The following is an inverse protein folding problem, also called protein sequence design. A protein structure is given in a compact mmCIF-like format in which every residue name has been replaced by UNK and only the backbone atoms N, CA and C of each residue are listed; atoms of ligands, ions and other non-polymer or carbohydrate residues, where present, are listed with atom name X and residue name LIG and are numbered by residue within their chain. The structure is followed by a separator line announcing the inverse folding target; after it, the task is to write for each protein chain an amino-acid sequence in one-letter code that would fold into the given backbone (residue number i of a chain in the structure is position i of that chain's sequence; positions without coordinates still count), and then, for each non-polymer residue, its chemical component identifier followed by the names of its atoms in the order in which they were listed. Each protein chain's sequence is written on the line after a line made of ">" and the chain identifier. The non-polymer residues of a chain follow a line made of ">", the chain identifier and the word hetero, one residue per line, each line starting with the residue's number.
data_IF_931929259380
#
_entry.id   IF_931929259380
#
_cell.length_a   1.000
_cell.length_b   1.000
_cell.length_c   1.000
_cell.angle_alpha   90.00
_cell.angle_beta   90.00
_cell.angle_gamma   90.00
#
_symmetry.space_group_name_H-M   'P 1'
#
loop_
_entity.id
_entity.type
_entity.pdbx_description
1 polymer ?
#
# COMPACT_ATOMS: atom_id res chain seq x y z
N UNK A 1 -25.09 -11.72 -4.68
CA UNK A 1 -24.11 -11.95 -6.50
C UNK A 1 -25.61 -11.00 -7.28
N UNK A 2 -24.93 -10.00 -7.53
CA UNK A 2 -25.52 -8.83 -8.64
C UNK A 2 -25.51 -9.95 -10.26
N UNK A 3 -26.81 -9.43 -10.65
CA UNK A 3 -27.23 -9.94 -12.19
C UNK A 3 -26.62 -9.65 -13.28
N UNK A 4 -26.37 -9.94 -14.34
CA UNK A 4 -25.96 -9.37 -15.08
C UNK A 4 -26.83 -8.01 -16.17
N UNK A 5 -28.07 -8.26 -15.51
CA UNK A 5 -29.30 -7.19 -15.17
C UNK A 5 -29.24 -5.99 -14.23
N UNK A 6 -28.46 -6.12 -13.66
CA UNK A 6 -27.47 -4.91 -12.50
C UNK A 6 -26.50 -4.41 -13.58
N UNK A 7 -25.77 -4.75 -13.88
CA UNK A 7 -24.59 -4.15 -14.39
C UNK A 7 -24.95 -3.43 -16.13
N UNK A 8 -25.96 -4.37 -16.65
CA UNK A 8 -27.06 -3.84 -18.03
C UNK A 8 -27.52 -2.07 -17.51
N UNK A 9 -27.88 -2.09 -16.08
CA UNK A 9 -28.13 -0.41 -15.50
C UNK A 9 -27.15 0.33 -14.85
N UNK A 10 -25.67 -0.40 -14.93
CA UNK A 10 -24.48 0.35 -14.19
C UNK A 10 -24.37 1.81 -15.00
N UNK A 11 -24.36 1.41 -16.61
CA UNK A 11 -24.23 2.87 -17.66
C UNK A 11 -24.52 2.20 -18.70
N UNK A 12 -25.05 3.18 -19.57
CA UNK A 12 -25.45 3.17 -20.75
C UNK A 12 -24.57 3.73 -21.69
N UNK A 13 -23.48 2.29 -22.23
CA UNK A 13 -22.39 2.51 -23.09
C UNK A 13 -22.58 3.22 -24.78
N UNK A 14 -23.93 3.67 -24.76
CA UNK A 14 -24.49 3.96 -26.00
C UNK A 14 -24.17 5.70 -25.52
N UNK A 15 -24.20 5.98 -24.35
CA UNK A 15 -24.37 6.95 -24.41
C UNK A 15 -22.63 7.42 -24.30
N UNK A 16 -22.26 8.68 -25.10
CA UNK A 16 -20.79 8.94 -24.89
C UNK A 16 -20.74 10.03 -23.96
N UNK A 17 -21.31 10.49 -22.99
CA UNK A 17 -21.41 11.23 -22.22
C UNK A 17 -20.95 10.97 -20.85
N UNK A 18 -22.18 10.10 -20.95
CA UNK A 18 -22.07 8.92 -19.37
C UNK A 18 -20.64 8.29 -19.44
N UNK A 19 -20.31 7.52 -20.65
CA UNK A 19 -19.13 6.80 -20.97
C UNK A 19 -17.97 7.71 -20.52
N UNK A 20 -17.74 8.88 -20.75
CA UNK A 20 -17.11 10.33 -20.59
C UNK A 20 -16.77 10.36 -19.11
N UNK A 21 -18.12 10.33 -18.45
CA UNK A 21 -18.09 10.65 -16.89
C UNK A 21 -17.96 9.71 -16.54
N UNK A 22 -17.96 8.48 -16.21
CA UNK A 22 -17.15 7.25 -15.76
C UNK A 22 -15.58 7.22 -16.05
N UNK A 23 -15.49 7.64 -17.14
CA UNK A 23 -14.04 7.21 -17.13
C UNK A 23 -13.09 8.63 -16.38
N UNK A 24 -13.90 9.59 -16.59
CA UNK A 24 -13.49 10.85 -15.84
C UNK A 24 -13.38 10.61 -14.34
N UNK A 25 -14.59 10.23 -13.81
CA UNK A 25 -14.64 9.60 -12.20
C UNK A 25 -14.56 8.68 -11.43
N UNK A 26 -14.40 7.55 -12.23
CA UNK A 26 -14.00 6.42 -11.93
C UNK A 26 -13.01 5.72 -12.09
N UNK A 27 -12.87 5.23 -13.40
CA UNK A 27 -12.03 4.87 -13.85
C UNK A 27 -10.69 5.49 -13.63
N UNK A 28 -10.40 6.94 -13.90
CA UNK A 28 -8.84 7.56 -13.70
C UNK A 28 -8.87 7.84 -12.37
N UNK A 29 -10.16 7.99 -11.34
CA UNK A 29 -10.00 7.85 -9.99
C UNK A 29 -9.32 6.94 -9.35
N UNK A 30 -9.92 5.42 -9.84
CA UNK A 30 -9.08 4.53 -9.21
C UNK A 30 -7.47 4.27 -9.88
N UNK A 31 -7.40 4.85 -11.11
CA UNK A 31 -6.01 4.71 -11.71
C UNK A 31 -5.11 5.40 -11.16
N UNK A 32 -5.26 6.14 -10.40
CA UNK A 32 -4.55 7.53 -9.95
C UNK A 32 -4.47 6.83 -8.29
N UNK A 33 -5.47 6.21 -7.75
CA UNK A 33 -5.21 5.84 -6.37
C UNK A 33 -4.29 4.54 -6.71
N UNK A 34 -4.09 3.68 -7.11
CA UNK A 34 -3.75 2.16 -7.57
C UNK A 34 -2.15 2.60 -8.01
N UNK A 35 -2.05 3.52 -8.93
CA UNK A 35 -0.80 4.26 -9.26
C UNK A 35 0.13 4.81 -8.01
N UNK A 36 -0.38 5.34 -7.12
CA UNK A 36 0.11 6.01 -5.68
C UNK A 36 0.32 4.81 -5.01
N UNK A 37 -0.26 3.79 -4.62
CA UNK A 37 -0.26 2.78 -4.08
C UNK A 37 1.15 1.95 -4.11
N UNK A 38 0.93 1.90 -5.69
CA UNK A 38 2.12 1.03 -6.34
C UNK A 38 3.77 1.54 -5.85
N UNK A 39 3.44 2.55 -6.54
CA UNK A 39 4.92 3.53 -6.80
C UNK A 39 4.81 3.68 -5.18
N UNK A 40 4.60 4.12 -3.92
CA UNK A 40 4.50 4.18 -2.58
C UNK A 40 5.01 2.50 -2.22
N UNK A 41 5.00 1.52 -2.33
CA UNK A 41 4.98 0.29 -2.53
C UNK A 41 6.97 -0.02 -2.63
N UNK A 42 6.87 0.32 -3.95
CA UNK A 42 8.20 0.77 -4.49
C UNK A 42 9.23 1.82 -3.87
N UNK A 43 8.78 2.87 -3.60
CA UNK A 43 9.48 3.47 -2.46
C UNK A 43 9.75 3.04 -1.31
N UNK A 44 9.21 2.48 -0.13
CA UNK A 44 8.92 1.56 0.84
C UNK A 44 10.06 0.42 0.55
N UNK A 45 10.06 -0.11 -0.42
CA UNK A 45 11.21 -1.05 -0.89
C UNK A 45 12.52 -0.74 -1.02
N UNK A 46 12.96 -0.09 -2.19
CA UNK A 46 13.57 0.86 -2.19
C UNK A 46 14.90 1.27 -0.82
N UNK A 47 13.89 1.82 -0.08
CA UNK A 47 14.46 2.81 1.56
C UNK A 47 14.91 1.97 2.23
N UNK A 48 14.01 0.48 2.19
CA UNK A 48 13.93 -0.37 3.87
C UNK A 48 14.26 -1.83 3.36
N UNK A 49 14.25 -2.23 2.09
CA UNK A 49 14.61 -4.01 2.05
C UNK A 49 16.15 -4.04 2.33
N UNK A 50 16.39 -4.80 3.00
CA UNK A 50 17.51 -5.55 3.49
C UNK A 50 18.72 -3.94 4.20
N UNK A 51 18.13 -3.04 4.85
CA UNK A 51 18.48 -2.02 5.47
C UNK A 51 18.47 -2.53 7.16
N UNK A 52 19.70 -2.14 7.73
CA UNK A 52 19.76 -2.79 8.83
C UNK A 52 19.08 -2.06 10.00
N UNK A 53 18.46 -2.74 11.09
CA UNK A 53 17.71 -1.94 11.79
C UNK A 53 18.49 -0.72 12.41
N UNK A 54 19.37 -0.76 13.06
CA UNK A 54 20.51 -0.15 13.59
C UNK A 54 20.20 1.58 12.51
N UNK A 55 20.56 0.89 11.29
CA UNK A 55 20.04 2.59 10.35
C UNK A 55 19.13 2.74 10.04
N UNK A 56 17.92 2.48 9.93
CA UNK A 56 16.54 2.94 9.88
C UNK A 56 16.73 4.15 11.08
N UNK A 57 16.32 5.54 10.52
CA UNK A 57 16.34 6.64 10.90
C UNK A 57 14.83 6.36 11.93
N UNK A 58 15.36 7.33 13.36
CA UNK A 58 14.61 7.23 14.14
C UNK A 58 12.85 7.70 14.16
N UNK A 59 12.40 8.26 12.95
CA UNK A 59 11.36 8.93 12.72
C UNK A 59 10.62 7.68 11.85
N UNK A 60 11.01 6.63 11.39
CA UNK A 60 10.37 5.65 10.75
C UNK A 60 10.31 4.59 11.45
N UNK A 61 11.20 4.28 12.68
CA UNK A 61 10.88 2.85 13.43
C UNK A 61 9.55 2.73 13.96
N UNK A 62 8.88 3.58 14.19
CA UNK A 62 7.41 3.04 14.37
C UNK A 62 6.51 2.70 13.58
N UNK A 63 7.35 2.55 12.01
CA UNK A 63 6.62 1.63 11.22
C UNK A 63 7.18 0.33 11.28
N UNK A 64 8.12 0.06 11.60
CA UNK A 64 8.78 -1.16 11.62
C UNK A 64 8.26 -1.97 13.24
N UNK A 65 8.28 -1.36 14.55
CA UNK A 65 7.83 -1.57 16.08
C UNK A 65 6.79 -0.80 16.26
N UNK A 66 5.98 -0.06 15.64
CA UNK A 66 5.04 0.78 16.57
C UNK A 66 3.17 -0.07 16.80
N UNK A 67 3.77 -0.68 18.30
CA UNK A 67 2.51 -0.96 18.53
C UNK A 67 2.97 -2.91 18.42
N UNK A 68 4.28 -3.67 18.99
CA UNK A 68 4.94 -4.26 19.04
C UNK A 68 5.06 -4.66 20.58
N UNK A 69 4.32 -5.74 21.22
CA UNK A 69 4.43 -6.38 22.74
C UNK A 69 5.68 -7.57 22.34
N UNK A 70 6.82 -7.45 23.29
CA UNK A 70 7.49 -8.21 23.31
C UNK A 70 7.54 -9.47 24.11
N UNK A 71 6.36 -9.45 25.14
CA UNK A 71 6.02 -10.24 26.15
C UNK A 71 4.62 -10.64 26.44
N UNK A 72 3.52 -10.65 25.21
CA UNK A 72 2.64 -10.99 24.94
C UNK A 72 2.56 -12.31 24.05
N UNK A 73 1.30 -13.26 24.27
CA UNK A 73 1.28 -14.36 23.51
C UNK A 73 0.88 -14.03 21.98
N UNK A 74 0.33 -12.82 21.92
CA UNK A 74 0.33 -11.61 20.62
C UNK A 74 0.88 -10.85 20.40
N UNK A 75 2.51 -11.08 19.30
CA UNK A 75 3.10 -10.01 18.54
C UNK A 75 2.69 -8.51 18.73
N UNK A 76 1.19 -8.20 18.17
CA UNK A 76 0.83 -7.19 17.61
C UNK A 76 -0.51 -6.73 18.02
N UNK A 77 -0.20 -5.23 18.53
CA UNK A 77 -1.47 -5.05 19.23
C UNK A 77 -2.52 -4.86 18.26
N UNK A 78 -3.54 -4.75 18.67
CA UNK A 78 -5.09 -4.72 18.06
C UNK A 78 -4.56 -3.17 17.06
N UNK A 79 -4.42 -2.18 17.18
CA UNK A 79 -3.82 -1.21 16.57
C UNK A 79 -2.85 -0.79 15.91
N UNK A 80 -2.12 -2.18 15.88
CA UNK A 80 -0.84 -1.79 15.82
C UNK A 80 -0.31 -1.29 14.36
N UNK A 81 0.73 -0.48 14.52
CA UNK A 81 1.79 0.31 12.98
C UNK A 81 2.18 -0.77 12.04
N UNK A 82 2.88 -1.16 12.73
CA UNK A 82 3.84 -2.61 12.30
C UNK A 82 3.33 -3.25 11.77
N UNK A 83 1.66 -4.08 12.23
CA UNK A 83 1.28 -4.98 11.53
C UNK A 83 0.50 -4.27 10.17
N UNK A 84 -0.15 -3.58 10.70
CA UNK A 84 -0.84 -2.74 9.16
C UNK A 84 0.44 -2.63 7.96
N UNK A 85 1.90 -2.25 8.26
CA UNK A 85 2.50 -2.00 7.44
C UNK A 85 2.68 -3.12 7.05
N UNK A 86 2.89 -4.39 8.01
CA UNK A 86 3.64 -5.69 7.42
C UNK A 86 2.27 -6.13 6.31
N UNK A 87 0.91 -6.33 6.58
CA UNK A 87 -0.44 -6.87 6.36
C UNK A 87 -0.88 -5.90 4.50
N UNK A 88 0.28 -4.71 4.79
CA UNK A 88 -0.62 -3.99 3.42
C UNK A 88 0.86 -3.74 2.30
N UNK A 89 2.11 -3.81 3.27
CA UNK A 89 3.46 -3.70 1.81
C UNK A 89 4.37 -4.91 2.32
N UNK A 90 4.05 -5.28 3.61
CA UNK A 90 5.30 -5.99 3.42
C UNK A 90 5.99 -5.75 4.48
N UNK A 91 6.13 -4.83 4.59
CA UNK A 91 7.09 -4.56 5.90
C UNK A 91 7.65 -5.06 7.20
N UNK A 92 8.69 -5.32 7.12
CA UNK A 92 8.74 -6.12 8.74
C UNK A 92 10.10 -6.18 8.83
N UNK A 93 10.71 -6.56 10.53
CA UNK A 93 12.13 -7.25 10.67
C UNK A 93 12.02 -8.77 9.88
N UNK A 94 12.73 -8.74 9.38
CA UNK A 94 13.07 -10.20 8.73
C UNK A 94 13.05 -11.18 9.65
N UNK A 95 13.82 -10.88 11.30
CA UNK A 95 13.55 -11.75 12.38
C UNK A 95 12.95 -11.08 13.70
N UNK A 96 11.77 -10.89 13.94
CA UNK A 96 11.45 -10.37 14.66
C UNK A 96 11.16 -11.04 16.10
N UNK A 97 11.78 -12.37 16.16
CA UNK A 97 11.57 -13.29 16.85
C UNK A 97 13.03 -13.06 17.83
N UNK A 98 13.95 -12.74 17.23
CA UNK A 98 15.87 -12.96 17.64
C UNK A 98 15.45 -11.22 18.40
N UNK A 99 14.55 -10.19 17.76
CA UNK A 99 14.32 -8.85 18.16
C UNK A 99 13.94 -9.28 19.37
N UNK A 100 12.50 -9.40 19.65
CA UNK A 100 12.07 -9.54 20.73
C UNK A 100 12.98 -10.35 21.96
N UNK A 101 13.47 -11.30 21.62
CA UNK A 101 14.88 -12.15 22.22
C UNK A 101 15.70 -11.20 23.17
N UNK A 102 16.39 -10.58 22.01
CA UNK A 102 17.20 -9.22 22.45
C UNK A 102 16.83 -8.23 23.50
N UNK A 103 15.35 -8.09 23.01
CA UNK A 103 14.98 -7.05 23.91
C UNK A 103 14.35 -7.51 25.44
N UNK A 104 14.19 -8.91 25.76
CA UNK A 104 13.92 -9.76 26.71
C UNK A 104 15.45 -9.97 27.82
N UNK A 105 16.30 -10.13 26.86
CA UNK A 105 17.55 -10.91 27.83
C UNK A 105 18.57 -9.76 27.64
N UNK A 106 18.37 -8.54 26.93
CA UNK A 106 19.58 -7.56 27.06
C UNK A 106 21.08 -8.26 26.17
N UNK A 107 21.14 -9.37 25.61
CA UNK A 107 22.05 -9.97 24.57
C UNK A 107 21.58 -9.19 23.08
N UNK A 108 23.04 -8.83 22.43
CA UNK A 108 23.23 -8.45 20.91
C UNK A 108 23.34 -10.08 20.20
N UNK A 109 22.00 -10.43 20.10
CA UNK A 109 22.52 -11.92 19.18
C UNK A 109 23.00 -11.96 17.43
N UNK A 110 22.34 -11.08 16.97
CA UNK A 110 21.98 -10.34 15.54
C UNK A 110 22.20 -9.57 15.21
N UNK A 111 22.78 -9.37 14.20
CA UNK A 111 22.25 -8.04 13.08
C UNK A 111 20.68 -8.25 12.64
N UNK A 112 19.59 -7.38 13.03
CA UNK A 112 18.66 -7.82 12.41
C UNK A 112 18.15 -6.71 11.75
N UNK A 113 18.11 -7.25 9.99
CA UNK A 113 17.48 -6.34 9.14
C UNK A 113 16.50 -6.44 9.00
N UNK A 114 15.88 -5.22 7.96
CA UNK A 114 14.54 -5.21 7.84
C UNK A 114 14.25 -5.75 6.17
N UNK A 115 12.55 -6.51 5.88
CA UNK A 115 12.55 -6.88 4.77
C UNK A 115 11.08 -6.09 4.70
N UNK A 116 11.30 -6.55 2.59
CA UNK A 116 10.24 -5.74 2.35
C UNK A 116 9.41 -6.68 1.32
N UNK A 117 8.20 -7.32 1.55
CA UNK A 117 7.69 -8.35 0.66
C UNK A 117 6.48 -8.16 0.14
N UNK A 118 6.33 -8.59 -0.89
CA UNK A 118 4.89 -8.08 -2.17
C UNK A 118 4.20 -8.90 -1.28
N UNK A 119 2.75 -8.23 -1.05
CA UNK A 119 1.68 -8.89 -0.53
C UNK A 119 0.66 -8.87 -1.66
N UNK A 120 -0.20 -9.92 -1.08
CA UNK A 120 -1.29 -10.40 -1.97
C UNK A 120 -1.84 -9.30 -2.54
N UNK A 121 -1.83 -7.94 -0.93
CA UNK A 121 -2.50 -6.60 -1.34
C UNK A 121 -1.90 -6.02 -2.68
N UNK A 122 -0.69 -5.72 -2.39
CA UNK A 122 -0.16 -4.63 -3.40
C UNK A 122 -0.07 -5.59 -5.11
N UNK A 123 -0.35 -7.33 -5.02
CA UNK A 123 0.02 -8.04 -6.25
C UNK A 123 -1.47 -7.55 -7.05
N UNK A 124 -2.88 -7.44 -6.49
CA UNK A 124 -4.23 -6.72 -6.39
C UNK A 124 -3.94 -5.57 -6.68
N UNK A 125 -3.33 -4.60 -6.60
CA UNK A 125 -2.98 -3.31 -7.06
C UNK A 125 -2.33 -2.61 -8.06
N UNK A 126 -1.53 -4.08 -8.37
CA UNK A 126 -0.78 -4.05 -9.70
C UNK A 126 -1.50 -4.37 -10.98
N UNK A 127 -2.20 -4.83 -10.47
CA UNK A 127 -2.90 -6.01 -11.47
C UNK A 127 -4.62 -5.09 -11.56
N UNK A 128 -4.77 -4.25 -10.89
CA UNK A 128 -5.92 -3.37 -11.30
C UNK A 128 -5.41 -2.41 -12.19
N UNK A 129 -3.82 -1.62 -11.64
CA UNK A 129 -3.31 -0.46 -12.50
C UNK A 129 -3.12 -0.63 -13.72
N UNK A 130 -2.45 -2.48 -13.94
CA UNK A 130 -2.04 -2.14 -15.54
C UNK A 130 -3.83 -2.67 -16.22
N UNK A 131 -4.72 -3.42 -15.72
CA UNK A 131 -5.84 -3.16 -16.45
C UNK A 131 -6.33 -1.76 -16.63
N UNK A 132 -6.27 -0.87 -16.03
CA UNK A 132 -6.70 0.88 -16.14
C UNK A 132 -6.08 1.11 -17.12
N UNK A 133 -5.01 1.09 -16.68
CA UNK A 133 -3.75 1.80 -17.61
C UNK A 133 -4.19 1.11 -19.30
N UNK A 134 -3.93 0.01 -19.05
CA UNK A 134 -4.31 -0.45 -20.92
C UNK A 134 -5.46 0.20 -21.36
N UNK A 135 -6.96 0.03 -20.22
CA UNK A 135 -8.34 0.79 -20.46
C UNK A 135 -8.14 2.02 -21.00
N UNK A 136 -7.18 2.85 -20.31
CA UNK A 136 -7.31 4.35 -20.57
C UNK A 136 -6.26 4.87 -22.03
N UNK A 137 -5.02 4.16 -21.98
CA UNK A 137 -4.62 4.26 -23.21
C UNK A 137 -5.23 4.00 -24.92
N UNK A 138 -6.37 2.80 -24.86
CA UNK A 138 -7.49 2.43 -25.84
C UNK A 138 -8.82 3.64 -25.98
N UNK A 139 -9.00 4.20 -25.06
CA UNK A 139 -10.15 4.98 -25.00
C UNK A 139 -10.04 6.35 -25.72
N UNK A 140 -10.73 7.14 -26.61
CA UNK A 140 -10.24 7.47 -26.99
C UNK A 140 -11.44 9.21 -26.29
N UNK A 141 -11.74 9.39 -25.64
CA UNK A 141 -12.99 10.41 -24.72
C UNK A 141 -12.30 11.14 -23.90
N UNK A 142 -11.39 10.78 -23.06
CA UNK A 142 -10.75 11.63 -22.44
C UNK A 142 -9.12 11.33 -22.60
N UNK A 143 -8.22 12.37 -23.39
CA UNK A 143 -6.35 12.53 -23.34
C UNK A 143 -6.00 13.19 -22.29
N UNK A 144 -6.65 13.84 -21.34
CA UNK A 144 -5.61 14.95 -20.73
C UNK A 144 -5.69 14.78 -19.59
N UNK A 145 -5.56 13.85 -18.78
CA UNK A 145 -5.26 13.09 -17.64
C UNK A 145 -4.21 13.23 -17.52
N UNK A 146 -3.35 13.09 -16.59
CA UNK A 146 -2.13 12.94 -16.16
C UNK A 146 -1.68 12.07 -14.84
N UNK A 147 -0.68 11.52 -14.96
CA UNK A 147 -0.01 11.25 -14.11
C UNK A 147 0.04 11.69 -12.70
N UNK A 148 -0.41 10.75 -11.36
CA UNK A 148 -0.12 11.70 -10.42
C UNK A 148 1.27 11.94 -10.14
N UNK A 149 1.40 12.98 -9.04
CA UNK A 149 3.03 12.94 -8.34
C UNK A 149 2.82 12.25 -7.23
N UNK A 150 3.55 11.36 -6.55
CA UNK A 150 3.91 11.00 -5.40
C UNK A 150 4.49 12.04 -4.47
N UNK A 151 4.19 12.32 -3.22
CA UNK A 151 4.61 12.73 -2.20
C UNK A 151 5.25 11.54 -1.63
N UNK A 152 6.46 10.82 -1.49
CA UNK A 152 6.35 10.14 -0.62
C UNK A 152 6.74 10.02 0.48
N UNK A 153 7.70 11.04 1.26
CA UNK A 153 8.24 11.54 2.62
C UNK A 153 6.72 12.08 2.89
N UNK A 154 5.67 12.80 2.67
CA UNK A 154 4.64 13.06 2.88
C UNK A 154 4.18 11.96 3.62
N UNK A 155 3.80 10.96 2.64
CA UNK A 155 2.81 9.88 2.80
C UNK A 155 3.38 8.80 3.77
N UNK A 156 4.59 8.99 3.28
CA UNK A 156 5.45 7.78 4.81
C UNK A 156 5.35 7.96 5.96
N UNK A 157 5.43 9.82 6.36
CA UNK A 157 5.20 10.27 7.61
C UNK A 157 4.05 10.15 8.32
N UNK A 158 2.87 10.02 7.42
CA UNK A 158 1.43 10.50 8.02
C UNK A 158 0.79 8.88 7.79
N UNK A 159 0.77 8.04 8.53
CA UNK A 159 0.19 6.99 8.26
C UNK A 159 -1.65 7.11 7.96
N UNK A 160 -2.04 8.33 8.56
CA UNK A 160 -3.54 8.68 8.53
C UNK A 160 -3.67 8.86 6.83
N UNK A 161 -2.50 9.34 6.52
CA UNK A 161 -2.42 9.32 5.02
C UNK A 161 -2.59 8.06 4.02
N UNK A 162 -1.98 7.27 4.39
CA UNK A 162 -1.46 5.84 3.95
C UNK A 162 -2.85 4.97 4.08
N UNK A 163 -3.65 5.34 5.16
CA UNK A 163 -5.31 4.52 5.93
C UNK A 163 -5.90 5.26 4.31
N UNK A 164 -5.75 6.75 4.59
CA UNK A 164 -6.70 7.79 3.70
C UNK A 164 -6.75 6.74 2.02
N UNK A 165 -5.65 6.40 1.81
CA UNK A 165 -5.29 5.78 0.03
C UNK A 165 -6.16 4.30 -0.19
N UNK A 166 -5.78 3.59 0.89
CA UNK A 166 -5.73 2.73 1.26
C UNK A 166 -7.57 2.39 1.21
N UNK A 167 -8.54 3.54 2.26
CA UNK A 167 -9.71 3.31 1.94
C UNK A 167 -10.23 4.22 0.37
N UNK A 168 -9.36 5.02 0.22
CA UNK A 168 -10.10 5.32 -1.27
C UNK A 168 -10.35 4.35 -2.61
N UNK A 169 -9.23 3.64 -1.95
CA UNK A 169 -9.14 2.04 -3.01
C UNK A 169 -10.19 1.10 -3.08
N UNK A 170 -11.03 0.99 -1.69
CA UNK A 170 -12.34 0.26 -1.24
C UNK A 170 -12.95 0.48 -2.01
#
# INVERSE_FOLDING_TARGET
>A
MKTYDEVEGFIDYTNKEEWKSYVTNSVISLWRITWVIKEYFEEIKREFDNLPLSEVKKEDIPLLLGGIRPLSDEIYLRNSLAKFYLKFFGLRLKDIQSWILQQQHGETLTEITVEVTETEFIKLVREIFNLLDYALQYQTLVSDYKEPQLNYEEIKRNPEKVKELIREFY
#
